data_IF_682018595781
#
_entry.id   IF_682018595781
#
_cell.length_a   1.000
_cell.length_b   1.000
_cell.length_c   1.000
_cell.angle_alpha   90.00
_cell.angle_beta   90.00
_cell.angle_gamma   90.00
#
_symmetry.space_group_name_H-M   'P 1'
#
loop_
_entity.id
_entity.type
_entity.pdbx_description
1 polymer ?
#
# COMPACT_ATOMS: atom_id res chain seq x y z
N UNK A 1 14.24 23.01 12.20
CA UNK A 1 14.11 22.33 12.64
C UNK A 1 14.88 20.55 11.59
N UNK A 2 15.75 19.90 12.78
CA UNK A 2 16.53 18.94 12.25
C UNK A 2 15.69 18.06 11.62
N UNK A 3 16.10 17.83 10.03
CA UNK A 3 15.23 16.70 9.47
C UNK A 3 15.84 15.53 9.55
N UNK A 4 15.53 14.80 10.65
CA UNK A 4 15.89 13.37 11.51
C UNK A 4 15.84 12.27 9.75
N UNK A 5 16.65 12.37 9.13
CA UNK A 5 17.16 11.21 7.81
C UNK A 5 17.12 10.37 9.33
N UNK A 6 17.10 9.08 7.55
CA UNK A 6 17.68 7.52 8.23
C UNK A 6 17.55 6.70 6.99
N UNK A 7 18.91 5.86 7.46
CA UNK A 7 19.19 4.84 6.58
C UNK A 7 18.21 3.18 6.05
N UNK A 8 18.14 2.31 5.62
CA UNK A 8 16.99 1.88 5.24
C UNK A 8 17.52 0.55 6.69
N UNK A 9 18.78 0.34 7.03
CA UNK A 9 19.03 -0.32 8.27
C UNK A 9 18.13 -0.11 9.61
N UNK A 10 18.57 1.24 9.33
CA UNK A 10 17.73 2.28 10.73
C UNK A 10 16.01 1.69 10.86
N UNK A 11 15.57 2.11 9.48
CA UNK A 11 14.29 1.78 8.64
C UNK A 11 13.56 0.55 9.22
N UNK A 12 14.30 -0.95 8.86
CA UNK A 12 14.16 -1.77 9.59
C UNK A 12 14.16 -2.83 10.91
N UNK A 13 15.60 -1.93 11.50
CA UNK A 13 15.64 -2.17 13.00
C UNK A 13 14.59 -1.01 14.13
N UNK A 14 14.13 -0.15 13.33
CA UNK A 14 13.45 0.65 14.24
C UNK A 14 11.64 0.51 14.45
N UNK A 15 11.29 0.04 12.74
CA UNK A 15 9.76 -0.98 12.42
C UNK A 15 9.87 -2.05 13.42
N UNK A 16 11.22 -2.94 13.77
CA UNK A 16 11.26 -4.34 14.36
C UNK A 16 11.29 -3.29 15.76
N UNK A 17 11.59 -2.57 16.20
CA UNK A 17 11.62 -1.81 17.52
C UNK A 17 10.29 -1.83 17.90
N UNK A 18 9.38 -1.63 17.05
CA UNK A 18 8.25 -0.19 17.00
C UNK A 18 8.83 0.79 17.90
N UNK A 19 9.48 1.16 17.08
CA UNK A 19 9.93 2.81 17.46
C UNK A 19 9.78 3.39 16.10
N UNK A 20 9.33 3.21 14.85
CA UNK A 20 8.98 3.79 13.87
C UNK A 20 7.52 3.28 13.41
N UNK A 21 6.43 4.05 13.39
CA UNK A 21 4.98 3.83 12.41
C UNK A 21 5.04 4.12 11.16
N UNK A 22 4.38 3.10 10.20
CA UNK A 22 4.84 3.26 9.08
C UNK A 22 3.45 3.29 8.49
N UNK A 23 3.16 4.66 7.91
CA UNK A 23 1.89 5.00 7.18
C UNK A 23 2.14 4.93 5.71
N UNK A 24 0.91 4.02 5.18
CA UNK A 24 0.84 3.48 3.57
C UNK A 24 -0.41 4.05 3.52
N UNK A 25 0.05 4.88 2.06
CA UNK A 25 -1.38 5.73 1.20
C UNK A 25 -1.93 3.88 0.78
N UNK A 26 -3.04 3.97 1.35
CA UNK A 26 -4.01 2.45 0.86
C UNK A 26 -4.61 3.11 -0.88
N UNK A 27 -4.80 4.15 -1.02
CA UNK A 27 -5.38 4.65 -2.51
C UNK A 27 -4.23 4.03 -3.49
N UNK A 28 -2.92 4.25 -3.56
CA UNK A 28 -1.80 3.50 -4.14
C UNK A 28 -1.27 2.64 -3.29
N UNK A 29 -1.46 1.97 -2.97
CA UNK A 29 -1.07 0.20 -2.33
C UNK A 29 -0.80 -0.21 -3.22
N UNK A 30 -2.22 -0.30 -4.02
CA UNK A 30 -2.04 -1.82 -5.13
C UNK A 30 -1.61 -1.26 -6.49
N UNK A 31 -0.84 0.10 -6.91
CA UNK A 31 -0.47 0.67 -7.87
C UNK A 31 1.54 -0.02 -7.78
N UNK A 32 1.36 0.14 -6.69
CA UNK A 32 2.61 -0.13 -5.53
C UNK A 32 3.38 -1.65 -5.81
N UNK A 33 1.92 -2.34 -5.46
CA UNK A 33 2.36 -4.18 -5.28
C UNK A 33 2.26 -4.69 -7.01
N UNK A 34 1.88 -3.69 -7.98
CA UNK A 34 1.64 -4.09 -9.16
C UNK A 34 2.98 -3.53 -9.99
N UNK A 35 4.25 -2.97 -9.31
CA UNK A 35 5.04 -2.09 -9.52
C UNK A 35 5.77 -3.21 -10.29
N UNK A 36 7.36 -3.13 -11.14
CA UNK A 36 8.18 -4.28 -11.18
C UNK A 36 9.29 -4.42 -10.15
N UNK A 37 9.18 -3.54 -9.16
CA UNK A 37 9.98 -2.99 -7.71
C UNK A 37 9.53 -4.23 -6.79
N UNK A 38 7.93 -4.06 -7.05
CA UNK A 38 7.37 -5.45 -5.62
C UNK A 38 7.55 -6.86 -6.31
N UNK A 39 7.34 -7.40 -5.12
CA UNK A 39 7.41 -9.20 -5.42
C UNK A 39 6.98 -9.52 -6.22
N UNK A 40 7.02 -10.96 -7.10
CA UNK A 40 6.58 -11.12 -7.92
C UNK A 40 5.41 -12.14 -7.26
N UNK A 41 5.32 -12.92 -6.55
CA UNK A 41 4.24 -13.54 -6.08
C UNK A 41 3.40 -12.85 -5.39
N UNK A 42 3.41 -11.58 -4.91
CA UNK A 42 2.07 -11.00 -4.57
C UNK A 42 1.12 -10.63 -5.81
N UNK A 43 1.30 -10.52 -6.73
CA UNK A 43 0.87 -9.79 -7.87
C UNK A 43 -0.12 -10.37 -8.33
N UNK A 44 0.08 -11.83 -8.44
CA UNK A 44 -1.45 -12.74 -9.09
C UNK A 44 -2.55 -12.53 -8.07
N UNK A 45 -2.25 -12.34 -6.70
CA UNK A 45 -3.16 -12.61 -5.83
C UNK A 45 -3.63 -11.29 -5.46
N UNK A 46 -3.32 -10.09 -5.27
CA UNK A 46 -3.94 -8.99 -5.53
C UNK A 46 -4.61 -8.70 -6.49
N UNK A 47 -4.19 -9.07 -8.02
CA UNK A 47 -4.78 -9.21 -9.26
C UNK A 47 -6.54 -9.75 -9.17
N UNK A 48 -6.50 -10.83 -8.68
CA UNK A 48 -7.51 -11.98 -8.41
C UNK A 48 -7.96 -11.05 -7.53
N UNK A 49 -8.24 -10.63 -6.62
CA UNK A 49 -8.80 -9.96 -5.40
C UNK A 49 -9.43 -8.96 -5.66
N UNK A 50 -8.66 -8.09 -6.09
CA UNK A 50 -9.25 -6.54 -7.03
C UNK A 50 -10.19 -6.55 -8.19
N UNK A 51 -9.78 -7.74 -9.24
CA UNK A 51 -10.48 -8.37 -9.78
C UNK A 51 -11.98 -8.78 -9.41
N UNK A 52 -12.06 -9.84 -8.43
CA UNK A 52 -13.64 -10.29 -7.91
C UNK A 52 -14.28 -9.13 -7.50
N UNK A 53 -13.53 -8.26 -6.65
CA UNK A 53 -14.23 -7.37 -5.47
C UNK A 53 -14.81 -6.38 -6.89
N UNK A 54 -14.46 -5.83 -8.02
CA UNK A 54 -14.53 -5.14 -9.10
C UNK A 54 -15.74 -5.68 -9.63
N UNK A 55 -15.88 -6.83 -9.96
CA UNK A 55 -16.83 -7.92 -10.73
C UNK A 55 -18.28 -8.06 -9.67
N UNK A 56 -18.03 -8.13 -8.46
CA UNK A 56 -18.89 -8.14 -7.22
C UNK A 56 -19.22 -6.88 -7.21
N UNK A 57 -19.05 -5.87 -7.33
CA UNK A 57 -19.33 -4.12 -6.96
C UNK A 57 -20.19 -3.65 -7.96
N UNK A 58 -19.69 -4.12 -9.69
CA UNK A 58 -20.05 -3.83 -10.48
C UNK A 58 -21.19 -3.91 -11.73
N UNK A 59 -20.80 -5.08 -12.23
CA UNK A 59 -21.31 -5.89 -13.26
C UNK A 59 -22.38 -6.89 -12.72
N UNK A 60 -22.04 -7.34 -11.17
CA UNK A 60 -23.32 -8.75 -10.98
C UNK A 60 -24.27 -7.69 -10.46
N UNK A 61 -23.83 -6.50 -9.65
CA UNK A 61 -25.10 -6.01 -9.13
C UNK A 61 -26.28 -5.58 -10.17
N UNK A 62 -25.48 -5.13 -11.51
CA UNK A 62 -26.42 -4.62 -12.49
C UNK A 62 -27.13 -5.50 -13.12
N UNK A 63 -26.44 -6.80 -13.32
CA UNK A 63 -27.09 -8.05 -13.84
C UNK A 63 -28.08 -8.64 -13.13
N UNK A 64 -27.88 -8.45 -11.55
CA UNK A 64 -28.69 -9.37 -11.00
C UNK A 64 -30.11 -8.32 -10.59
N UNK A 65 -30.02 -6.79 -11.14
CA UNK A 65 -31.30 -5.80 -10.83
C UNK A 65 -32.23 -6.26 -11.82
N UNK A 66 -32.06 -6.88 -13.28
CA UNK A 66 -33.29 -7.18 -13.96
C UNK A 66 -33.70 -9.05 -13.70
N UNK A 67 -32.71 -9.22 -12.81
CA UNK A 67 -33.40 -10.97 -12.32
C UNK A 67 -34.29 -10.77 -10.31
N UNK A 68 -33.67 -9.99 -9.33
CA UNK A 68 -34.27 -10.25 -8.16
C UNK A 68 -32.91 -8.94 -7.53
N UNK A 69 -33.86 -7.54 -6.94
CA UNK A 69 -32.93 -6.49 -6.34
C UNK A 69 -32.20 -7.01 -5.41
N UNK A 70 -32.66 -8.20 -4.19
CA UNK A 70 -31.88 -8.35 -3.13
C UNK A 70 -30.15 -8.87 -3.67
N UNK A 71 -30.22 -9.87 -4.70
CA UNK A 71 -29.09 -10.17 -5.01
C UNK A 71 -28.29 -9.27 -5.22
N UNK A 72 -28.57 -8.23 -6.40
CA UNK A 72 -27.84 -6.94 -6.67
C UNK A 72 -27.27 -6.36 -5.07
N UNK A 73 -28.10 -6.11 -4.22
CA UNK A 73 -27.15 -5.48 -3.09
C UNK A 73 -26.57 -6.25 -2.26
N UNK A 74 -26.81 -7.87 -2.40
CA UNK A 74 -25.59 -8.66 -1.30
C UNK A 74 -24.62 -8.64 -2.47
N UNK A 75 -24.82 -8.48 -3.45
CA UNK A 75 -23.53 -8.72 -4.72
C UNK A 75 -22.81 -7.17 -4.45
N UNK A 76 -22.91 -6.41 -4.13
CA UNK A 76 -22.68 -5.07 -4.22
C UNK A 76 -21.78 -5.15 -3.00
N UNK A 77 -22.66 -5.35 -1.68
CA UNK A 77 -21.89 -5.12 -0.70
C UNK A 77 -20.68 -5.95 -0.17
N UNK A 78 -21.02 -7.15 -0.69
CA UNK A 78 -19.76 -8.45 -0.58
C UNK A 78 -18.48 -7.35 -1.85
N UNK A 79 -19.07 -6.85 -2.97
CA UNK A 79 -17.84 -6.25 -3.53
C UNK A 79 -17.03 -5.35 -2.82
N UNK A 80 -17.53 -4.52 -2.20
CA UNK A 80 -17.42 -3.35 -1.28
C UNK A 80 -16.52 -4.06 -0.24
N UNK A 81 -16.65 -5.11 0.59
CA UNK A 81 -15.86 -5.40 1.29
C UNK A 81 -14.90 -6.21 0.81
N UNK A 82 -15.10 -6.85 -0.11
CA UNK A 82 -13.49 -7.81 -0.42
C UNK A 82 -12.67 -6.58 -1.34
N UNK A 83 -13.53 -5.25 -1.95
CA UNK A 83 -12.06 -4.41 -2.60
C UNK A 83 -11.36 -3.44 -1.36
N UNK A 84 -11.82 -3.44 -0.08
CA UNK A 84 -11.46 -2.86 1.04
C UNK A 84 -10.46 -4.32 1.53
N UNK A 85 -10.87 -5.09 1.93
CA UNK A 85 -9.91 -6.60 2.07
C UNK A 85 -9.06 -6.41 1.09
N UNK A 86 -8.60 -6.36 -0.05
CA UNK A 86 -7.66 -6.29 -1.22
C UNK A 86 -6.71 -5.01 -0.98
N UNK A 87 -7.65 -3.95 -0.81
CA UNK A 87 -6.65 -3.08 -0.40
C UNK A 87 -5.60 -2.96 0.69
N UNK A 88 -6.74 -3.44 2.09
CA UNK A 88 -5.72 -3.69 3.61
C UNK A 88 -4.59 -4.62 2.68
N UNK A 89 -5.14 -5.49 1.92
CA UNK A 89 -3.80 -6.63 2.05
C UNK A 89 -2.94 -6.09 0.95
N UNK A 90 -3.35 -5.06 -0.22
CA UNK A 90 -1.76 -4.59 -0.51
C UNK A 90 -1.27 -3.46 0.33
N UNK A 91 -1.73 -3.10 1.26
CA UNK A 91 -0.92 -2.21 2.12
C UNK A 91 0.01 -2.59 2.98
N UNK A 92 -0.68 -3.88 3.21
CA UNK A 92 0.59 -5.20 4.23
C UNK A 92 1.83 -5.76 3.27
N UNK A 93 0.99 -6.04 2.21
CA UNK A 93 2.16 -6.61 0.83
C UNK A 93 3.46 -5.56 0.54
N UNK A 94 2.92 -4.28 0.40
CA UNK A 94 3.63 -2.79 0.44
C UNK A 94 4.86 -3.05 1.96
N UNK A 95 4.26 -3.04 2.59
CA UNK A 95 4.89 -3.10 4.09
C UNK A 95 6.07 -4.14 4.30
N UNK A 96 5.76 -5.31 3.71
CA UNK A 96 6.47 -6.69 4.00
C UNK A 96 7.62 -5.97 2.53
N UNK A 97 7.42 -5.89 1.33
CA UNK A 97 8.65 -5.39 0.41
C UNK A 97 9.52 -4.61 0.66
N UNK A 98 8.31 -3.54 1.31
CA UNK A 98 9.34 -2.29 1.94
C UNK A 98 10.55 -2.93 3.67
N UNK A 99 10.54 -3.89 3.98
CA UNK A 99 11.10 -4.44 4.73
C UNK A 99 12.11 -5.17 4.41
N UNK A 100 11.84 -6.34 3.23
CA UNK A 100 12.67 -6.97 2.29
C UNK A 100 13.45 -6.45 1.82
N UNK A 101 12.99 -5.54 0.46
CA UNK A 101 13.79 -5.07 -0.20
C UNK A 101 14.20 -3.14 0.33
N UNK A 102 15.30 -2.78 0.39
CA UNK A 102 15.97 -1.62 0.30
C UNK A 102 15.27 -0.78 -1.20
N UNK A 103 15.50 -1.35 -2.37
CA UNK A 103 15.62 -0.27 -3.46
C UNK A 103 13.37 -0.12 -3.65
N UNK A 104 12.83 -0.66 -3.37
CA UNK A 104 11.54 -0.82 -2.51
C UNK A 104 11.20 0.08 -2.04
N UNK A 105 11.61 -0.37 -0.94
CA UNK A 105 11.60 0.93 -0.01
C UNK A 105 12.04 2.31 -0.34
N UNK A 106 12.85 2.89 -1.00
CA UNK A 106 13.26 4.02 -1.74
C UNK A 106 12.58 4.02 -3.01
N UNK A 107 12.15 3.24 -3.60
CA UNK A 107 10.90 3.86 -4.41
C UNK A 107 9.32 4.03 -3.92
N UNK A 108 8.88 3.48 -3.24
CA UNK A 108 8.17 3.86 -2.50
C UNK A 108 8.15 5.40 -1.44
N UNK A 109 9.22 5.31 -0.55
CA UNK A 109 9.20 6.72 -0.47
C UNK A 109 9.54 7.51 -1.22
N UNK A 110 10.14 7.70 -2.67
CA UNK A 110 10.60 8.91 -3.82
C UNK A 110 8.75 9.21 -4.04
N UNK A 111 8.13 7.97 -4.61
CA UNK A 111 6.77 8.33 -4.83
C UNK A 111 5.59 8.79 -4.44
N UNK A 112 6.34 8.73 -2.72
CA UNK A 112 4.99 9.01 -1.74
C UNK A 112 4.27 8.16 -1.43
N UNK A 113 4.70 6.85 -1.38
CA UNK A 113 3.99 5.82 -1.30
C UNK A 113 3.65 5.55 0.19
N UNK A 114 4.61 6.22 1.02
CA UNK A 114 4.40 5.82 2.68
C UNK A 114 5.24 6.93 3.24
N UNK A 115 4.98 7.17 5.00
CA UNK A 115 5.19 8.04 5.45
C UNK A 115 5.78 7.26 6.98
N UNK A 116 6.94 8.29 7.26
CA UNK A 116 7.55 7.12 8.56
C UNK A 116 7.51 8.39 9.69
N UNK A 117 6.80 7.91 10.82
CA UNK A 117 6.90 8.67 11.89
C UNK A 117 7.60 8.15 13.06
N UNK A 118 8.00 9.29 13.46
CA UNK A 118 8.78 8.52 15.37
C UNK A 118 7.41 8.10 16.39
N UNK A 119 7.51 7.69 17.12
CA UNK A 119 6.66 7.65 18.45
C UNK A 119 5.94 8.53 18.82
N UNK A 120 7.02 10.05 18.60
CA UNK A 120 6.23 11.10 19.32
C UNK A 120 5.24 11.91 17.84
N UNK A 121 5.13 11.23 17.14
CA UNK A 121 4.60 11.67 15.44
C UNK A 121 5.47 12.79 14.62
N UNK A 122 6.49 12.83 14.44
CA UNK A 122 7.49 13.50 13.88
C UNK A 122 7.65 12.92 12.57
N UNK A 123 7.43 13.45 11.35
CA UNK A 123 8.08 12.65 10.62
C UNK A 123 9.49 12.90 10.14
N UNK A 124 9.76 11.20 10.16
CA UNK A 124 11.29 10.88 9.31
C UNK A 124 11.24 10.99 7.82
N UNK A 125 12.52 11.45 7.68
CA UNK A 125 12.58 11.27 5.84
C UNK A 125 13.90 10.57 5.85
N UNK A 126 14.00 9.80 4.92
CA UNK A 126 15.52 8.93 4.69
C UNK A 126 16.64 9.71 4.13
N UNK A 127 18.30 9.39 4.10
CA UNK A 127 19.13 9.45 3.98
C UNK A 127 18.86 10.05 1.88
N UNK A 128 18.64 8.82 1.31
CA UNK A 128 18.04 9.31 0.19
C UNK A 128 17.51 9.93 -0.29
N UNK A 129 15.99 10.30 0.44
CA UNK A 129 15.25 11.71 -0.10
C UNK A 129 16.09 12.81 -0.07
N UNK A 130 16.86 12.81 1.03
CA UNK A 130 17.38 14.10 1.71
C UNK A 130 18.60 14.67 0.04
N UNK A 131 19.38 13.23 0.00
CA UNK A 131 20.25 13.47 -1.41
C UNK A 131 19.67 13.67 -2.02
N UNK A 132 18.46 13.09 -2.68
CA UNK A 132 17.60 13.67 -4.19
C UNK A 132 16.90 15.16 -4.08
N UNK A 133 16.56 15.15 -2.80
CA UNK A 133 16.42 17.10 -2.64
C UNK A 133 17.56 17.71 -3.07
N UNK A 134 19.13 17.65 -2.62
CA UNK A 134 19.83 18.49 -2.64
C UNK A 134 20.30 18.64 -4.06
N UNK A 135 20.17 17.19 -4.83
CA UNK A 135 20.84 16.91 -5.78
C UNK A 135 19.83 17.49 -7.24
N UNK A 136 18.62 17.83 -6.99
CA UNK A 136 17.72 18.16 -7.65
C UNK A 136 16.54 19.34 -7.68
N UNK A 137 16.82 19.83 -6.02
CA UNK A 137 16.33 21.02 -5.93
C UNK A 137 16.46 21.86 -6.24
#
# INVERSE_FOLDING_TARGET
>A
MEEKTITYQEFVEGYRTEKFIVLIDKNRAGDFVLSDFADKHSKPAHLFWSWCGIILAIPLPIIFIFINWRYSIISFIAGIIIVEGSRKSATDFVLRNMLENESFWEYILLHKGAMIRDREGNEITSDFLSEMSKKFG
#
